data_IF_309862011239
#
_entry.id   IF_309862011239
#
_cell.length_a   1.000
_cell.length_b   1.000
_cell.length_c   1.000
_cell.angle_alpha   90.00
_cell.angle_beta   90.00
_cell.angle_gamma   90.00
#
_symmetry.space_group_name_H-M   'P 1'
#
loop_
_entity.id
_entity.type
_entity.pdbx_description
1 polymer ?
#
# COMPACT_ATOMS: atom_id res chain seq x y z
N UNK A 1 23.81 14.81 18.95
CA UNK A 1 22.97 14.43 19.16
C UNK A 1 21.97 13.93 18.49
N UNK A 2 21.50 13.18 17.56
CA UNK A 2 20.45 13.57 16.63
C UNK A 2 18.96 12.53 17.57
N UNK A 3 17.96 13.87 17.82
CA UNK A 3 16.89 13.55 18.50
C UNK A 3 16.01 13.67 17.06
N UNK A 4 15.86 12.49 16.77
CA UNK A 4 14.63 12.13 15.73
C UNK A 4 13.57 11.42 17.06
N UNK A 5 12.87 12.17 16.91
CA UNK A 5 11.50 12.40 17.53
C UNK A 5 10.43 12.03 16.37
N UNK A 6 10.73 11.42 15.18
CA UNK A 6 9.91 10.62 14.12
C UNK A 6 8.82 9.65 15.08
N UNK A 7 7.71 10.61 15.54
CA UNK A 7 6.40 10.12 15.77
C UNK A 7 5.85 9.80 14.09
N UNK A 8 6.73 8.37 13.80
CA UNK A 8 6.19 7.53 12.80
C UNK A 8 4.50 7.29 13.03
N UNK A 9 3.23 8.31 12.42
CA UNK A 9 2.11 8.15 12.92
C UNK A 9 1.64 6.83 12.33
N UNK A 10 1.62 6.06 13.07
CA UNK A 10 1.36 4.21 12.46
C UNK A 10 0.17 4.88 11.88
N UNK A 11 0.52 4.31 10.12
CA UNK A 11 -0.70 4.73 9.23
C UNK A 11 -1.56 3.52 9.52
N UNK A 12 -1.97 3.11 10.32
CA UNK A 12 -2.56 1.75 10.60
C UNK A 12 -4.13 1.93 10.06
N UNK A 13 -4.52 1.01 9.36
CA UNK A 13 -5.37 0.53 8.45
C UNK A 13 -5.69 -1.32 8.84
N UNK A 14 -7.01 -0.95 9.21
CA UNK A 14 -7.57 -2.52 9.10
C UNK A 14 -7.74 -2.96 7.82
N UNK A 15 -7.70 -2.43 6.93
CA UNK A 15 -7.66 -2.83 5.60
C UNK A 15 -7.56 -4.59 5.40
N UNK A 16 -7.93 -5.75 4.75
CA UNK A 16 -7.71 -6.88 4.94
C UNK A 16 -7.94 -7.51 3.47
N UNK A 17 -6.84 -7.96 2.78
CA UNK A 17 -7.23 -9.09 1.69
C UNK A 17 -8.35 -10.08 1.64
N UNK A 18 -8.63 -10.99 0.90
CA UNK A 18 -9.25 -12.30 0.92
C UNK A 18 -8.92 -13.01 1.47
N UNK A 19 -8.01 -13.19 2.25
CA UNK A 19 -7.06 -13.96 2.81
C UNK A 19 -7.02 -13.77 4.28
N UNK A 20 -8.26 -12.62 4.67
CA UNK A 20 -7.76 -12.08 5.83
C UNK A 20 -6.41 -11.68 6.67
N UNK A 21 -5.61 -11.51 5.95
CA UNK A 21 -4.28 -11.04 5.91
C UNK A 21 -4.15 -9.05 5.93
N UNK A 22 -3.44 -8.39 6.50
CA UNK A 22 -3.49 -7.25 6.32
C UNK A 22 -3.18 -6.46 5.26
N UNK A 23 -4.16 -5.86 4.28
CA UNK A 23 -3.02 -5.11 3.25
C UNK A 23 -1.91 -4.14 3.75
N UNK A 24 -0.39 -4.42 3.03
CA UNK A 24 0.61 -2.94 2.86
C UNK A 24 0.06 -1.82 2.50
N UNK A 25 0.15 -0.75 3.41
CA UNK A 25 -0.09 0.51 3.18
C UNK A 25 1.30 1.04 2.97
N UNK A 26 1.34 1.78 1.95
CA UNK A 26 2.13 2.44 0.92
C UNK A 26 2.10 3.77 1.69
N UNK A 27 3.05 5.16 1.93
CA UNK A 27 2.89 6.38 2.13
C UNK A 27 2.30 6.81 0.92
N UNK A 28 2.78 7.07 -0.03
CA UNK A 28 2.70 7.85 -1.31
C UNK A 28 2.18 6.94 -2.41
N UNK A 29 1.70 7.53 -3.73
CA UNK A 29 0.97 7.00 -4.53
C UNK A 29 3.31 6.14 -5.30
N UNK A 30 3.87 7.02 -5.21
CA UNK A 30 4.91 6.83 -5.93
C UNK A 30 5.50 5.39 -5.48
N UNK A 31 5.43 5.91 -3.94
CA UNK A 31 6.26 4.45 -3.32
C UNK A 31 5.12 3.25 -3.73
N UNK A 32 4.08 3.40 -3.99
CA UNK A 32 3.29 2.57 -4.16
C UNK A 32 3.08 1.65 -5.92
N UNK A 33 3.38 2.79 -6.45
CA UNK A 33 3.90 2.83 -7.81
C UNK A 33 4.66 1.64 -8.14
N UNK A 34 6.22 2.10 -7.61
CA UNK A 34 6.79 1.59 -8.11
C UNK A 34 6.97 -0.32 -7.17
N UNK A 35 6.29 -0.45 -6.20
CA UNK A 35 5.76 -1.71 -5.75
C UNK A 35 5.23 -2.32 -6.76
N UNK A 36 3.88 -1.66 -7.05
CA UNK A 36 3.16 -2.30 -8.60
C UNK A 36 4.07 -2.65 -9.42
N UNK A 37 4.83 -1.96 -9.79
CA UNK A 37 6.00 -2.07 -11.35
C UNK A 37 7.35 -3.27 -10.67
N UNK A 38 7.54 -3.61 -9.59
CA UNK A 38 8.54 -4.10 -8.84
C UNK A 38 7.74 -5.64 -9.11
N UNK A 39 6.22 -5.92 -8.41
CA UNK A 39 5.46 -6.66 -8.96
C UNK A 39 4.97 -7.54 -9.97
N UNK A 40 4.91 -6.87 -11.03
CA UNK A 40 4.79 -6.87 -12.60
C UNK A 40 6.14 -7.61 -12.58
N UNK A 41 7.16 -6.92 -12.85
CA UNK A 41 8.62 -6.91 -13.28
C UNK A 41 8.94 -9.02 -13.19
N UNK A 42 8.72 -8.60 -11.23
CA UNK A 42 9.51 -9.89 -10.33
C UNK A 42 8.36 -11.44 -10.44
N UNK A 43 7.00 -10.90 -10.23
CA UNK A 43 6.00 -11.55 -10.02
C UNK A 43 5.36 -12.15 -11.50
N UNK A 44 5.53 -11.29 -12.47
CA UNK A 44 4.16 -11.16 -13.82
C UNK A 44 2.73 -10.67 -13.17
N UNK A 45 2.71 -10.31 -11.87
CA UNK A 45 1.44 -9.65 -10.88
C UNK A 45 0.87 -8.03 -11.63
N UNK A 46 -0.19 -8.04 -12.10
CA UNK A 46 -0.82 -6.04 -12.74
C UNK A 46 -1.31 -6.50 -11.07
N UNK A 47 -0.99 -5.55 -10.46
CA UNK A 47 -1.44 -4.59 -9.82
C UNK A 47 -2.02 -3.31 -9.84
N UNK A 48 -2.63 -2.50 -9.26
CA UNK A 48 -3.26 -1.36 -9.25
C UNK A 48 -3.33 -0.80 -8.07
N UNK A 49 -2.49 0.54 -8.01
CA UNK A 49 -2.70 1.47 -7.04
C UNK A 49 -4.33 2.54 -6.95
N UNK A 50 -4.47 2.48 -5.21
CA UNK A 50 -5.21 2.95 -5.00
C UNK A 50 -5.48 3.35 -3.61
N UNK A 51 -6.20 4.36 -3.33
CA UNK A 51 -6.18 4.99 -1.73
C UNK A 51 -6.75 3.98 -0.95
N UNK A 52 -6.45 4.12 0.44
CA UNK A 52 -7.16 3.54 0.93
C UNK A 52 -8.46 4.34 2.34
N UNK A 53 -8.95 3.80 1.88
CA UNK A 53 -10.38 4.21 2.57
C UNK A 53 -10.44 4.70 4.25
N UNK A 54 -9.36 4.21 5.16
CA UNK A 54 -9.62 3.98 6.44
C UNK A 54 -8.63 5.02 6.78
N UNK A 55 -7.42 5.24 6.10
CA UNK A 55 -5.94 6.02 5.99
C UNK A 55 -5.40 7.19 5.26
N UNK A 56 -4.51 7.82 5.51
CA UNK A 56 -3.61 8.65 4.77
C UNK A 56 -2.65 7.20 4.07
N UNK A 57 -3.22 6.90 3.01
CA UNK A 57 -2.12 5.95 2.19
C UNK A 57 -2.63 5.36 1.17
N UNK A 58 -1.97 4.32 0.49
CA UNK A 58 -2.08 3.77 -0.74
C UNK A 58 -2.42 2.17 -0.58
N UNK A 59 -2.70 1.14 -1.32
CA UNK A 59 -3.02 0.29 -1.42
C UNK A 59 -2.75 -0.66 -3.03
N UNK A 60 -2.33 -1.38 -2.96
CA UNK A 60 -2.29 -2.28 -4.05
C UNK A 60 -3.20 -3.58 -4.41
N UNK A 61 -3.81 -3.58 -5.72
CA UNK A 61 -4.81 -4.57 -5.52
C UNK A 61 -4.65 -5.46 -7.16
N UNK A 62 -5.25 -6.44 -7.45
CA UNK A 62 -5.03 -7.44 -8.62
C UNK A 62 -6.38 -7.46 -9.16
N UNK A 63 -7.20 -6.21 -8.50
CA UNK A 63 -8.91 -6.16 -9.10
C UNK A 63 -8.67 -4.94 -9.93
N UNK A 64 -9.05 -5.29 -11.03
CA UNK A 64 -8.83 -4.25 -12.44
C UNK A 64 -10.31 -3.53 -12.24
N UNK A 65 -11.31 -3.43 -11.26
CA UNK A 65 -12.75 -2.94 -10.82
C UNK A 65 -12.36 -2.28 -9.31
N UNK A 66 -12.31 -1.01 -9.72
CA UNK A 66 -12.16 -0.02 -8.46
C UNK A 66 -13.72 0.12 -8.07
N UNK A 67 -14.60 -0.55 -7.29
CA UNK A 67 -15.62 -0.31 -7.06
C UNK A 67 -15.31 0.89 -5.73
#
# INVERSE_FOLDING_TARGET
MKNFSTSLSIRRCSCCGKNGKLKKLYPDYTTAMENAYYAKETRKAILHVYKCPEGLGYHLTSNQYQY
#
